data_IF_731851696706
#
_entry.id   IF_731851696706
#
_cell.length_a   1.000
_cell.length_b   1.000
_cell.length_c   1.000
_cell.angle_alpha   90.00
_cell.angle_beta   90.00
_cell.angle_gamma   90.00
#
_symmetry.space_group_name_H-M   'P 1'
#
loop_
_entity.id
_entity.type
_entity.pdbx_description
1 polymer ?
#
# COMPACT_ATOMS: atom_id res chain seq x y z
N UNK A 1 7.91 61.57 26.04
CA UNK A 1 7.11 60.97 26.90
C UNK A 1 6.30 60.34 26.15
N UNK A 2 6.72 58.81 25.78
CA UNK A 2 5.57 57.42 25.50
C UNK A 2 6.20 56.74 25.88
N UNK A 3 5.11 55.44 26.53
CA UNK A 3 5.71 54.60 27.06
C UNK A 3 5.75 52.75 26.34
N UNK A 4 6.58 52.39 26.65
CA UNK A 4 6.97 50.87 25.87
C UNK A 4 5.37 50.08 26.10
N UNK A 5 5.85 49.27 24.87
CA UNK A 5 4.81 47.93 25.09
C UNK A 5 5.98 47.15 24.27
N UNK A 6 6.64 46.17 25.07
CA UNK A 6 7.20 44.82 24.46
C UNK A 6 6.41 44.02 24.11
N UNK A 7 6.21 43.26 22.77
CA UNK A 7 5.79 42.60 22.40
C UNK A 7 6.19 40.95 22.76
N UNK A 8 5.23 40.15 23.40
CA UNK A 8 5.55 38.89 24.46
C UNK A 8 5.33 38.06 23.05
N UNK A 9 6.19 37.07 22.47
CA UNK A 9 6.05 35.89 21.60
C UNK A 9 5.44 34.91 21.74
N UNK A 10 4.18 34.72 21.10
CA UNK A 10 3.32 33.43 21.13
C UNK A 10 4.25 32.45 21.12
N UNK A 11 4.10 31.22 22.33
CA UNK A 11 4.80 29.78 22.19
C UNK A 11 3.50 29.13 21.10
N UNK A 12 4.19 28.77 19.95
CA UNK A 12 3.95 27.45 19.39
C UNK A 12 3.79 26.20 19.75
N UNK A 13 2.39 26.10 20.72
CA UNK A 13 2.19 24.25 20.97
C UNK A 13 2.22 23.40 19.86
N UNK A 14 3.23 22.46 20.49
CA UNK A 14 3.65 21.39 19.65
C UNK A 14 2.40 20.41 19.64
N UNK A 15 2.40 19.58 18.56
CA UNK A 15 0.82 18.45 18.18
C UNK A 15 0.87 17.88 19.58
N UNK A 16 -0.63 17.79 19.80
CA UNK A 16 -1.16 16.84 21.11
C UNK A 16 -0.71 15.49 21.32
N UNK A 17 0.35 14.87 22.35
CA UNK A 17 0.14 13.37 22.47
C UNK A 17 -0.61 12.58 22.23
N UNK A 18 -0.38 11.48 21.12
CA UNK A 18 -1.35 10.51 20.85
C UNK A 18 -2.18 10.07 22.42
N UNK A 19 -3.26 9.73 22.28
CA UNK A 19 -3.91 9.42 24.02
C UNK A 19 -3.96 7.68 23.75
N UNK A 20 -3.79 7.44 24.76
CA UNK A 20 -3.60 5.58 24.53
C UNK A 20 -4.97 5.68 24.66
N UNK A 21 -4.98 4.56 23.40
CA UNK A 21 -6.58 3.64 23.19
C UNK A 21 -6.81 2.51 24.67
N UNK A 22 -7.67 2.64 24.85
CA UNK A 22 -8.31 1.71 26.11
C UNK A 22 -8.72 0.54 26.17
N UNK A 23 -8.91 0.30 24.38
CA UNK A 23 -9.23 -0.70 23.56
C UNK A 23 -7.73 -1.54 23.42
N UNK A 24 -7.61 -2.41 24.51
CA UNK A 24 -6.83 -3.72 24.28
C UNK A 24 -7.30 -5.25 24.35
N UNK A 25 -7.46 -5.11 22.80
CA UNK A 25 -7.85 -6.24 22.11
C UNK A 25 -7.22 -7.32 22.17
N UNK A 26 -7.73 -7.94 22.74
CA UNK A 26 -7.19 -9.81 23.07
C UNK A 26 -7.63 -10.00 21.89
N UNK A 27 -7.06 -10.36 20.93
CA UNK A 27 -7.70 -11.25 19.83
C UNK A 27 -6.90 -12.52 20.09
N UNK A 28 -7.50 -13.84 20.20
CA UNK A 28 -7.33 -14.95 20.01
C UNK A 28 -5.71 -15.21 19.97
N UNK A 29 -4.76 -15.67 20.77
CA UNK A 29 -3.91 -16.90 20.29
C UNK A 29 -2.72 -16.42 19.60
N UNK A 30 -2.90 -15.80 18.34
CA UNK A 30 -1.94 -15.51 17.51
C UNK A 30 -1.03 -14.46 17.38
N UNK A 31 -0.11 -14.73 18.09
CA UNK A 31 1.28 -13.51 18.08
C UNK A 31 1.07 -12.85 16.64
N UNK A 32 0.30 -12.07 16.30
CA UNK A 32 0.41 -11.19 15.09
C UNK A 32 1.70 -10.23 15.56
N UNK A 33 3.12 -10.72 14.60
CA UNK A 33 4.12 -9.47 14.59
C UNK A 33 3.61 -8.13 14.26
N UNK A 34 3.44 -7.24 15.33
CA UNK A 34 3.54 -6.02 15.25
C UNK A 34 4.22 -5.33 13.72
N UNK A 35 3.71 -5.18 13.06
CA UNK A 35 3.82 -4.22 11.42
C UNK A 35 5.00 -3.29 11.79
N UNK A 36 5.79 -3.82 11.37
CA UNK A 36 7.01 -2.97 11.68
C UNK A 36 6.69 -1.54 11.27
N UNK A 37 7.22 -0.35 11.66
CA UNK A 37 6.79 1.44 11.14
C UNK A 37 6.03 1.32 9.90
N UNK A 38 5.02 2.08 9.88
CA UNK A 38 4.44 2.24 8.73
C UNK A 38 4.88 3.89 8.06
N UNK A 39 5.87 4.39 8.76
CA UNK A 39 6.75 5.59 8.59
C UNK A 39 7.94 5.43 7.71
N UNK A 40 7.79 4.68 6.50
CA UNK A 40 9.14 5.38 5.77
C UNK A 40 8.38 6.47 4.77
N UNK A 41 9.06 7.26 4.53
CA UNK A 41 8.33 8.17 3.62
C UNK A 41 7.97 7.43 2.23
N UNK A 42 7.13 7.84 1.36
CA UNK A 42 6.58 7.23 0.08
C UNK A 42 7.78 7.46 -1.37
N UNK A 43 7.81 6.24 -1.72
CA UNK A 43 8.42 6.92 -3.12
C UNK A 43 7.94 6.84 -4.53
N UNK A 44 8.00 7.80 -4.93
CA UNK A 44 7.14 8.88 -5.72
C UNK A 44 8.06 8.56 -7.18
N UNK A 45 7.53 7.63 -8.06
CA UNK A 45 8.08 7.99 -9.68
C UNK A 45 7.32 8.71 -10.31
N UNK A 46 7.52 9.46 -11.35
CA UNK A 46 6.78 9.83 -12.34
C UNK A 46 7.44 9.75 -13.85
N UNK A 47 6.98 8.84 -14.42
CA UNK A 47 6.74 7.99 -15.92
C UNK A 47 6.11 9.19 -16.98
N UNK A 48 6.57 8.97 -17.54
CA UNK A 48 6.31 9.41 -19.48
C UNK A 48 4.92 9.45 -19.96
N UNK A 49 4.44 7.95 -19.58
CA UNK A 49 2.87 7.58 -19.86
C UNK A 49 2.30 6.47 -19.30
N UNK A 50 0.97 6.37 -19.15
CA UNK A 50 0.31 4.76 -18.48
C UNK A 50 1.09 3.87 -18.98
N UNK A 51 1.65 3.52 -20.08
CA UNK A 51 1.95 2.06 -20.47
C UNK A 51 3.32 2.34 -19.53
N UNK A 52 4.00 2.98 -19.95
CA UNK A 52 5.39 3.26 -18.87
C UNK A 52 5.06 2.43 -17.76
N UNK A 53 3.94 3.10 -17.01
CA UNK A 53 3.64 3.14 -15.59
C UNK A 53 2.73 1.58 -15.41
N UNK A 54 2.74 1.08 -16.37
CA UNK A 54 1.63 -0.17 -16.00
C UNK A 54 3.43 -1.67 -15.82
N UNK A 55 4.31 -1.03 -17.22
CA UNK A 55 5.37 -1.83 -17.29
C UNK A 55 6.61 -1.83 -16.01
N UNK A 56 6.59 -0.75 -15.46
CA UNK A 56 7.32 -0.34 -14.16
C UNK A 56 6.69 -1.04 -12.81
N UNK A 57 4.80 -0.85 -12.56
CA UNK A 57 4.21 -1.72 -11.50
C UNK A 57 4.51 -3.06 -12.03
N UNK A 58 4.18 -3.34 -13.15
CA UNK A 58 4.56 -5.41 -13.32
C UNK A 58 5.76 -5.30 -13.05
N UNK A 59 6.80 -4.67 -13.33
CA UNK A 59 8.33 -5.22 -12.91
C UNK A 59 8.18 -5.41 -11.47
N UNK A 60 7.87 -3.75 -10.69
CA UNK A 60 8.18 -4.27 -9.49
C UNK A 60 7.03 -5.33 -8.60
N UNK A 61 5.92 -5.44 -9.25
CA UNK A 61 4.92 -6.59 -8.56
C UNK A 61 5.56 -8.04 -8.52
N UNK A 62 5.87 -8.23 -9.70
CA UNK A 62 6.72 -9.20 -10.02
C UNK A 62 8.24 -9.78 -8.79
N UNK A 63 9.03 -8.52 -8.88
CA UNK A 63 10.25 -8.43 -7.70
C UNK A 63 9.55 -9.07 -5.97
N UNK A 64 8.34 -8.52 -5.70
CA UNK A 64 7.73 -7.79 -4.32
C UNK A 64 7.36 -9.59 -3.72
N UNK A 65 6.48 -10.14 -5.39
CA UNK A 65 5.72 -11.43 -4.95
C UNK A 65 6.85 -12.39 -4.89
N UNK A 66 7.68 -12.58 -5.78
CA UNK A 66 9.52 -13.56 -5.63
C UNK A 66 9.78 -13.23 -4.27
N UNK A 67 10.24 -12.08 -3.67
CA UNK A 67 10.38 -11.73 -2.41
C UNK A 67 9.64 -12.10 -1.22
N UNK A 68 8.64 -12.39 -1.99
CA UNK A 68 7.49 -12.29 -0.18
C UNK A 68 7.55 -14.04 -0.51
N UNK A 69 7.45 -14.31 -1.62
CA UNK A 69 7.04 -16.23 -1.78
C UNK A 69 8.55 -16.90 -1.13
N UNK A 70 9.98 -15.98 -1.26
CA UNK A 70 10.89 -16.29 -0.76
C UNK A 70 10.78 -16.36 0.87
N UNK A 71 10.53 -15.29 0.85
CA UNK A 71 10.56 -15.02 2.99
C UNK A 71 9.56 -15.94 3.69
N UNK A 72 8.07 -16.11 2.92
CA UNK A 72 7.32 -16.62 3.57
C UNK A 72 5.85 -18.11 2.95
N UNK A 73 7.07 -18.40 1.89
CA UNK A 73 6.21 -19.25 1.11
C UNK A 73 4.98 -18.80 0.25
N UNK A 74 4.39 -17.90 0.44
CA UNK A 74 3.23 -17.12 -0.37
C UNK A 74 3.39 -15.83 -0.25
N UNK A 75 2.42 -14.76 -1.43
CA UNK A 75 2.37 -13.91 -1.99
C UNK A 75 1.19 -13.44 -1.34
N UNK A 76 0.12 -12.53 -0.73
CA UNK A 76 -1.37 -12.09 -0.87
C UNK A 76 -1.49 -10.76 -1.39
N UNK A 77 -2.25 -10.42 -2.26
CA UNK A 77 -1.98 -9.54 -2.92
C UNK A 77 -3.68 -9.07 -3.26
N UNK A 78 -3.75 -7.89 -2.98
CA UNK A 78 -5.40 -7.21 -2.71
C UNK A 78 -5.47 -6.01 -4.37
N UNK A 79 -6.01 -6.22 -5.47
CA UNK A 79 -6.66 -6.40 -6.60
C UNK A 79 -7.26 -4.90 -6.42
N UNK A 80 -6.88 -3.59 -7.36
CA UNK A 80 -7.96 -2.96 -7.49
C UNK A 80 -8.76 -2.87 -8.62
N UNK A 81 -9.65 -2.10 -8.69
CA UNK A 81 -10.51 -1.69 -9.84
C UNK A 81 -10.35 -0.81 -10.98
N UNK A 82 -10.81 -0.74 -11.86
CA UNK A 82 -10.70 1.00 -12.82
C UNK A 82 -9.88 0.32 -13.83
N UNK A 83 -9.54 1.71 -15.06
CA UNK A 83 -8.90 1.58 -15.96
C UNK A 83 -7.56 1.99 -15.59
N UNK A 84 -6.64 2.25 -14.69
CA UNK A 84 -5.38 2.71 -14.30
C UNK A 84 -4.67 1.23 -14.16
N UNK A 85 -5.21 0.02 -13.01
CA UNK A 85 -5.02 -1.02 -12.95
C UNK A 85 -4.81 -2.16 -14.46
N UNK A 86 -6.02 -1.80 -14.75
CA UNK A 86 -6.50 -2.71 -16.11
C UNK A 86 -4.85 -2.87 -17.04
N UNK A 87 -4.10 -2.17 -17.81
CA UNK A 87 -2.89 -2.12 -18.20
C UNK A 87 -1.88 -3.10 -17.84
N UNK A 88 -2.09 -2.94 -16.22
CA UNK A 88 -1.05 -3.49 -15.89
C UNK A 88 -1.47 -5.14 -15.20
N UNK A 89 -2.39 -5.65 -15.24
CA UNK A 89 -3.30 -6.86 -15.45
C UNK A 89 -2.97 -7.67 -16.78
N UNK A 90 -2.90 -7.10 -17.57
CA UNK A 90 -2.86 -7.32 -18.89
C UNK A 90 -1.73 -7.71 -19.31
N UNK A 91 -0.02 -6.78 -18.51
CA UNK A 91 1.12 -7.45 -18.46
C UNK A 91 1.08 -8.42 -17.64
N UNK A 92 1.03 -8.73 -16.44
CA UNK A 92 0.97 -9.64 -15.43
C UNK A 92 0.61 -10.93 -16.42
N UNK A 93 -0.65 -11.03 -17.00
CA UNK A 93 -1.00 -12.15 -17.80
C UNK A 93 -0.50 -12.64 -18.77
N UNK A 94 0.60 -11.61 -19.89
CA UNK A 94 1.30 -12.01 -20.83
C UNK A 94 2.65 -13.02 -20.11
N UNK A 95 2.91 -13.55 -21.47
CA UNK A 95 4.13 -14.42 -21.25
C UNK A 95 5.24 -14.31 -20.48
N UNK A 96 5.65 -12.70 -21.10
CA UNK A 96 6.97 -12.01 -20.22
C UNK A 96 6.50 -11.76 -19.01
N UNK A 97 5.49 -11.73 -18.34
CA UNK A 97 5.35 -11.72 -16.62
C UNK A 97 5.05 -13.11 -16.10
N UNK A 98 3.98 -13.52 -16.81
CA UNK A 98 3.28 -14.94 -15.76
C UNK A 98 4.09 -16.06 -15.98
N UNK A 99 5.28 -15.86 -16.46
CA UNK A 99 6.27 -17.24 -16.40
C UNK A 99 7.59 -17.35 -15.05
N UNK A 100 6.94 -15.54 -14.60
CA UNK A 100 8.18 -15.40 -13.83
C UNK A 100 7.37 -15.30 -12.13
N UNK A 101 6.31 -15.74 -12.27
CA UNK A 101 5.57 -16.02 -11.07
C UNK A 101 5.06 -16.91 -11.02
N UNK A 102 5.09 -17.62 -9.88
CA UNK A 102 5.08 -18.97 -8.73
C UNK A 102 3.49 -18.62 -8.77
N UNK A 103 2.49 -18.84 -10.12
CA UNK A 103 1.11 -18.22 -9.34
C UNK A 103 0.58 -18.96 -8.22
N UNK A 104 0.87 -20.31 -7.97
CA UNK A 104 0.34 -21.67 -6.99
C UNK A 104 0.79 -21.18 -5.77
N UNK A 105 1.54 -19.92 -5.50
CA UNK A 105 2.05 -19.18 -4.14
C UNK A 105 1.70 -17.73 -4.13
N UNK A 106 0.55 -17.64 -4.73
CA UNK A 106 0.23 -16.48 -5.18
C UNK A 106 -1.55 -16.16 -4.52
N UNK A 107 -1.84 -15.38 -3.70
CA UNK A 107 -3.32 -15.77 -3.32
C UNK A 107 -3.52 -14.03 -3.69
N UNK A 108 -4.92 -13.99 -4.71
CA UNK A 108 -5.42 -13.11 -4.81
C UNK A 108 -6.89 -12.79 -4.59
N UNK A 109 -7.15 -11.60 -4.12
CA UNK A 109 -8.23 -10.55 -3.28
C UNK A 109 -8.55 -9.64 -3.74
N UNK A 110 -10.00 -9.31 -3.69
CA UNK A 110 -10.24 -7.90 -4.58
C UNK A 110 -10.24 -6.76 -2.83
N UNK A 111 -9.85 -5.57 -3.34
CA UNK A 111 -9.26 -4.38 -2.19
C UNK A 111 -10.50 -4.08 -1.81
N UNK A 112 -11.43 -3.85 -2.84
CA UNK A 112 -12.81 -3.21 -2.99
C UNK A 112 -13.73 -4.18 -4.33
N UNK A 113 -15.09 -3.95 -3.95
CA UNK A 113 -15.89 -4.81 -4.51
C UNK A 113 -17.22 -3.97 -4.75
N UNK A 114 -18.08 -3.89 -6.04
CA UNK A 114 -19.17 -3.85 -5.87
C UNK A 114 -19.90 -4.58 -5.97
N UNK A 115 -21.29 -4.53 -4.65
CA UNK A 115 -22.01 -5.36 -4.93
C UNK A 115 -23.00 -5.80 -5.49
N UNK A 116 -22.96 -6.04 -7.09
CA UNK A 116 -23.66 -6.21 -8.08
C UNK A 116 -23.02 -8.00 -8.54
N UNK A 117 -24.16 -8.63 -9.14
CA UNK A 117 -23.53 -9.77 -10.02
C UNK A 117 -22.42 -10.05 -10.84
N UNK A 118 -21.69 -11.01 -10.93
CA UNK A 118 -19.94 -10.95 -11.30
C UNK A 118 -20.10 -10.68 -13.03
N UNK A 119 -21.39 -10.69 -13.81
CA UNK A 119 -21.59 -10.86 -15.02
C UNK A 119 -21.93 -9.31 -15.49
N UNK A 120 -22.17 -8.32 -14.25
CA UNK A 120 -21.80 -6.85 -14.62
C UNK A 120 -20.74 -6.38 -14.94
N UNK A 121 -20.72 -5.32 -16.15
CA UNK A 121 -19.51 -4.77 -16.38
C UNK A 121 -19.09 -3.43 -15.15
#
# INVERSE_FOLDING_TARGET
>A
MRTHRTAIPRAVGGPPKPRASPYRTRLCGVTIKAPQSLASAPTISVLADAETVADAAAQQLVSWVQACCKARGHCAIALAGGTTPRPLYRRLASPAFASRIRWKNVHLYFGDERAVPPSEP
#
